data_IF_274472689635
#
_entry.id   IF_274472689635
#
_cell.length_a   1.000
_cell.length_b   1.000
_cell.length_c   1.000
_cell.angle_alpha   90.00
_cell.angle_beta   90.00
_cell.angle_gamma   90.00
#
_symmetry.space_group_name_H-M   'P 1'
#
loop_
_entity.id
_entity.type
_entity.pdbx_description
1 polymer ?
#
# COMPACT_ATOMS: atom_id res chain seq x y z
N UNK A 1 -55.68 -1.72 22.36
CA UNK A 1 -55.41 -2.30 21.00
C UNK A 1 -53.79 -2.34 20.62
N UNK A 2 -52.84 -3.28 21.52
CA UNK A 2 -50.91 -2.86 21.06
C UNK A 2 -50.55 -3.96 21.84
N UNK A 3 -50.93 -5.50 21.38
CA UNK A 3 -49.85 -6.36 21.76
C UNK A 3 -49.08 -7.05 20.64
N UNK A 4 -48.13 -7.37 20.28
CA UNK A 4 -47.97 -8.26 19.12
C UNK A 4 -46.32 -7.54 18.19
N UNK A 5 -45.96 -7.34 19.15
CA UNK A 5 -44.20 -6.79 18.64
C UNK A 5 -43.11 -7.76 19.03
N UNK A 6 -43.11 -8.29 19.98
CA UNK A 6 -42.24 -8.91 20.88
C UNK A 6 -41.75 -10.42 20.44
N UNK A 7 -42.27 -11.56 19.80
CA UNK A 7 -42.39 -12.83 19.55
C UNK A 7 -41.12 -13.08 18.99
N UNK A 8 -40.74 -12.25 18.03
CA UNK A 8 -39.45 -12.87 17.13
C UNK A 8 -38.31 -12.70 17.59
N UNK A 9 -37.83 -12.30 19.06
CA UNK A 9 -36.47 -11.72 19.71
C UNK A 9 -36.80 -13.30 20.83
N UNK A 10 -37.58 -13.46 21.26
CA UNK A 10 -37.61 -14.63 22.41
C UNK A 10 -37.79 -15.75 21.59
N UNK A 11 -38.00 -15.94 20.33
CA UNK A 11 -37.89 -17.44 19.76
C UNK A 11 -36.54 -17.95 19.31
N UNK A 12 -35.94 -16.38 19.09
CA UNK A 12 -34.37 -16.52 18.87
C UNK A 12 -33.28 -16.65 19.54
N UNK A 13 -33.63 -16.36 20.57
CA UNK A 13 -33.07 -16.54 22.32
C UNK A 13 -33.16 -17.97 22.72
N UNK A 14 -34.28 -18.38 22.35
CA UNK A 14 -34.45 -20.15 22.48
C UNK A 14 -33.98 -20.92 21.70
N UNK A 15 -34.01 -20.55 20.29
CA UNK A 15 -32.75 -21.77 19.40
C UNK A 15 -31.30 -21.11 19.81
N UNK A 16 -30.51 -19.78 20.05
CA UNK A 16 -29.21 -19.75 20.18
C UNK A 16 -29.15 -20.84 22.29
N UNK A 17 -30.05 -20.67 23.15
CA UNK A 17 -29.73 -21.44 24.10
C UNK A 17 -29.83 -22.69 24.16
N UNK A 18 -30.74 -23.40 22.82
CA UNK A 18 -31.06 -24.91 22.59
C UNK A 18 -29.96 -25.29 21.76
N UNK A 19 -29.44 -24.70 20.76
CA UNK A 19 -27.90 -24.47 20.16
C UNK A 19 -26.40 -24.48 20.95
N UNK A 20 -26.48 -23.83 22.29
CA UNK A 20 -25.51 -23.63 22.90
C UNK A 20 -25.28 -25.16 23.56
N UNK A 21 -26.65 -25.21 24.23
CA UNK A 21 -26.73 -26.69 25.46
C UNK A 21 -26.35 -27.92 24.35
N UNK A 22 -26.96 -28.25 23.16
CA UNK A 22 -26.68 -29.49 22.34
C UNK A 22 -25.09 -29.41 22.12
N UNK A 23 -24.46 -28.59 21.61
CA UNK A 23 -22.72 -28.66 20.86
C UNK A 23 -22.32 -27.34 21.25
N UNK A 24 -21.96 -27.35 22.85
CA UNK A 24 -20.89 -26.43 23.15
C UNK A 24 -19.64 -26.25 22.48
N UNK A 25 -18.68 -27.57 22.21
CA UNK A 25 -17.42 -27.52 21.58
C UNK A 25 -17.57 -27.04 20.46
N UNK A 26 -18.39 -27.57 19.45
CA UNK A 26 -18.49 -26.79 17.54
C UNK A 26 -18.42 -25.16 17.76
N UNK A 27 -19.38 -24.86 19.04
CA UNK A 27 -19.72 -23.02 19.16
C UNK A 27 -18.38 -22.76 19.50
N UNK A 28 -17.28 -22.93 20.58
CA UNK A 28 -16.34 -22.70 21.16
C UNK A 28 -15.06 -22.85 19.99
N UNK A 29 -15.15 -24.22 19.12
CA UNK A 29 -14.34 -23.98 18.31
C UNK A 29 -14.16 -23.13 16.83
N UNK A 30 -15.53 -23.29 16.29
CA UNK A 30 -15.77 -21.83 15.30
C UNK A 30 -15.65 -20.44 15.91
N UNK A 31 -15.60 -20.15 17.18
CA UNK A 31 -15.26 -18.54 17.60
C UNK A 31 -13.84 -19.09 17.91
N UNK A 32 -13.42 -19.76 18.54
CA UNK A 32 -11.88 -19.71 18.48
C UNK A 32 -11.50 -19.27 17.43
N UNK A 33 -11.86 -20.29 15.82
CA UNK A 33 -11.22 -20.46 14.58
C UNK A 33 -11.24 -18.86 14.22
N UNK A 34 -12.57 -18.13 14.38
CA UNK A 34 -12.74 -16.79 13.97
C UNK A 34 -11.56 -16.15 14.71
N UNK A 35 -11.67 -15.80 15.67
CA UNK A 35 -10.29 -15.22 17.11
C UNK A 35 -9.07 -15.40 16.25
N UNK A 36 -8.84 -16.23 16.19
CA UNK A 36 -6.92 -16.96 15.63
C UNK A 36 -6.90 -16.17 13.99
N UNK A 37 -7.49 -16.68 13.39
CA UNK A 37 -7.86 -16.03 11.69
C UNK A 37 -7.72 -14.05 11.66
N UNK A 38 -8.57 -14.00 12.58
CA UNK A 38 -8.30 -12.26 12.83
C UNK A 38 -6.91 -11.45 13.58
N UNK A 39 -6.56 -12.41 14.87
CA UNK A 39 -5.50 -12.28 15.19
C UNK A 39 -4.45 -12.21 14.63
N UNK A 40 -4.01 -13.62 13.64
CA UNK A 40 -3.14 -14.32 12.45
C UNK A 40 -2.89 -13.22 11.62
N UNK A 41 -4.48 -12.73 10.72
CA UNK A 41 -4.03 -12.07 9.78
C UNK A 41 -3.16 -10.08 9.59
N UNK A 42 -3.11 -9.61 10.81
CA UNK A 42 -2.42 -8.64 10.96
C UNK A 42 -1.08 -8.88 11.11
N UNK A 43 -0.99 -10.05 11.79
CA UNK A 43 0.90 -10.48 11.92
C UNK A 43 1.33 -10.71 10.82
N UNK A 44 0.92 -11.19 10.22
CA UNK A 44 1.38 -11.60 8.89
C UNK A 44 1.25 -10.74 7.59
N UNK A 45 0.68 -9.87 7.62
CA UNK A 45 -0.38 -8.68 6.68
C UNK A 45 0.78 -7.60 6.62
N UNK A 46 1.02 -7.15 8.05
CA UNK A 46 1.36 -5.75 8.57
C UNK A 46 3.11 -6.52 9.65
N UNK A 47 4.02 -5.65 9.22
CA UNK A 47 4.95 -5.41 10.09
C UNK A 47 4.60 -4.66 11.60
N UNK A 48 5.45 -5.05 12.30
CA UNK A 48 5.13 -4.73 13.80
C UNK A 48 5.04 -3.01 13.76
N UNK A 49 4.90 -2.09 14.18
CA UNK A 49 4.62 -0.85 14.17
C UNK A 49 6.25 -0.46 15.16
N UNK A 50 6.91 0.69 14.74
CA UNK A 50 7.87 1.14 14.56
C UNK A 50 7.66 2.09 16.36
N UNK A 51 8.36 2.12 17.26
CA UNK A 51 8.12 2.95 18.29
C UNK A 51 9.56 3.57 18.63
N UNK A 52 10.10 3.40 17.61
CA UNK A 52 11.46 4.23 17.78
C UNK A 52 11.38 5.88 18.01
N UNK A 53 11.02 6.53 17.44
CA UNK A 53 10.54 7.55 17.70
C UNK A 53 9.28 8.34 18.03
N UNK A 54 9.42 8.52 19.38
CA UNK A 54 8.22 8.91 20.16
C UNK A 54 7.37 9.80 20.11
N UNK A 55 8.03 10.82 18.99
CA UNK A 55 7.46 12.42 18.73
C UNK A 55 6.58 12.09 17.58
N UNK A 56 6.75 10.72 16.70
CA UNK A 56 5.98 10.71 15.02
C UNK A 56 4.82 10.75 16.10
N UNK A 57 3.49 11.58 15.01
CA UNK A 57 2.75 11.34 15.23
C UNK A 57 1.39 12.77 16.69
N UNK A 58 2.37 13.70 16.78
CA UNK A 58 2.34 14.74 17.84
C UNK A 58 2.03 16.10 16.70
N UNK A 59 1.57 15.68 15.36
CA UNK A 59 1.45 16.83 14.54
C UNK A 59 0.39 17.16 14.47
N UNK A 60 -0.30 18.31 14.35
CA UNK A 60 -1.58 19.03 14.16
C UNK A 60 -2.33 18.46 13.33
N UNK A 61 -2.35 17.93 12.40
CA UNK A 61 -3.37 17.30 11.41
C UNK A 61 -4.16 18.04 11.46
N UNK A 62 -4.45 18.23 10.36
CA UNK A 62 -5.94 18.90 9.67
C UNK A 62 -6.32 20.28 9.72
N UNK A 63 -5.27 21.05 10.73
CA UNK A 63 -5.03 22.42 11.55
C UNK A 63 -4.38 23.37 9.63
N UNK A 64 -4.83 24.93 9.55
CA UNK A 64 -4.27 24.99 8.60
C UNK A 64 -2.52 25.30 8.60
N UNK A 65 -2.22 26.00 9.84
CA UNK A 65 -0.55 25.42 10.49
C UNK A 65 -0.16 24.46 9.72
N UNK A 66 -0.39 23.15 10.47
CA UNK A 66 -0.22 21.69 9.77
C UNK A 66 -0.25 21.53 7.92
N UNK A 67 -1.72 22.22 7.45
CA UNK A 67 -1.12 22.32 6.17
C UNK A 67 -0.53 23.14 5.23
N UNK A 68 -0.01 23.85 5.94
CA UNK A 68 1.32 25.34 5.19
C UNK A 68 2.25 24.03 5.48
N UNK A 69 2.63 23.52 6.70
CA UNK A 69 4.11 23.06 6.98
C UNK A 69 4.46 22.08 6.00
N UNK A 70 3.31 21.28 6.09
CA UNK A 70 3.52 19.89 5.00
C UNK A 70 3.16 20.31 3.31
N UNK A 71 2.96 21.16 3.10
CA UNK A 71 3.46 21.97 1.70
C UNK A 71 4.72 22.76 2.03
N UNK A 72 4.59 23.45 2.81
CA UNK A 72 6.52 23.52 2.88
C UNK A 72 7.20 22.73 2.32
N UNK A 73 7.15 21.42 3.50
CA UNK A 73 8.60 20.25 3.17
C UNK A 73 7.83 19.88 2.15
N UNK A 74 7.35 19.26 1.68
CA UNK A 74 7.07 18.84 0.10
C UNK A 74 7.25 19.79 -1.13
N UNK A 75 7.34 21.00 -0.75
CA UNK A 75 8.08 22.12 -1.92
C UNK A 75 9.30 21.74 -1.77
N UNK A 76 10.25 21.68 -0.77
CA UNK A 76 11.58 22.00 -0.23
C UNK A 76 11.69 20.53 -0.83
N UNK A 77 11.16 19.61 -0.64
CA UNK A 77 11.64 18.12 -0.75
C UNK A 77 11.35 18.27 -2.32
N UNK A 78 10.70 18.48 -3.43
CA UNK A 78 10.41 18.38 -4.43
C UNK A 78 11.43 19.70 -5.24
N UNK A 79 12.27 20.44 -4.81
CA UNK A 79 12.93 21.24 -5.31
C UNK A 79 14.05 20.97 -4.55
N UNK A 80 14.88 19.71 -4.65
CA UNK A 80 16.48 19.24 -4.26
C UNK A 80 16.12 18.89 -5.73
N UNK A 81 18.00 18.42 -5.60
CA UNK A 81 18.76 18.36 -6.91
C UNK A 81 17.97 17.03 -7.88
N UNK A 82 17.37 15.92 -7.23
CA UNK A 82 16.57 14.96 -7.90
C UNK A 82 15.17 15.04 -8.34
N UNK A 83 14.54 15.62 -7.57
CA UNK A 83 13.01 16.52 -7.99
C UNK A 83 12.61 16.87 -9.46
N UNK A 84 11.32 17.36 -9.05
CA UNK A 84 10.95 17.60 -10.93
C UNK A 84 11.18 19.12 -10.66
N UNK A 85 11.18 20.07 -9.12
CA UNK A 85 11.13 21.32 -9.22
C UNK A 85 12.71 21.52 -9.41
N UNK A 86 12.95 23.10 -9.89
CA UNK A 86 14.30 23.54 -10.02
C UNK A 86 14.00 24.52 -9.75
N UNK A 87 15.82 25.24 -8.67
CA UNK A 87 15.81 26.55 -8.24
C UNK A 87 16.36 27.51 -9.11
N UNK A 88 17.46 27.20 -10.21
CA UNK A 88 17.92 27.42 -11.34
C UNK A 88 17.93 27.23 -12.25
N UNK A 89 17.26 27.73 -13.53
CA UNK A 89 16.96 27.43 -15.06
C UNK A 89 17.72 26.58 -15.51
N UNK A 90 18.99 26.96 -14.96
CA UNK A 90 20.33 26.46 -16.04
C UNK A 90 20.48 25.03 -15.58
N UNK A 91 19.75 24.40 -14.52
CA UNK A 91 19.80 22.87 -14.28
C UNK A 91 18.70 22.58 -15.49
N UNK A 92 17.53 22.94 -15.81
CA UNK A 92 16.52 22.67 -16.02
C UNK A 92 17.53 22.21 -17.71
N UNK A 93 18.15 22.80 -18.44
CA UNK A 93 18.88 22.43 -19.91
C UNK A 93 19.54 21.97 -20.06
N UNK A 94 20.62 21.82 -18.74
CA UNK A 94 21.03 20.35 -18.41
C UNK A 94 20.59 19.13 -18.24
N UNK A 95 19.15 19.09 -17.44
CA UNK A 95 18.56 17.99 -17.14
C UNK A 95 18.27 17.22 -18.19
N UNK A 96 17.63 17.95 -19.45
CA UNK A 96 16.91 17.63 -21.04
C UNK A 96 17.92 17.33 -21.82
N UNK A 97 19.25 17.98 -22.06
CA UNK A 97 20.29 17.30 -23.02
C UNK A 97 20.64 16.05 -21.82
N UNK A 98 20.32 15.98 -20.83
CA UNK A 98 20.93 14.23 -20.04
C UNK A 98 19.77 13.52 -20.37
N UNK A 99 18.58 13.77 -20.42
CA UNK A 99 17.40 12.69 -20.48
C UNK A 99 17.84 12.16 -22.57
N UNK A 100 17.98 13.33 -23.04
CA UNK A 100 18.24 13.69 -24.73
C UNK A 100 18.84 12.58 -24.83
N UNK A 101 20.09 12.40 -24.04
CA UNK A 101 21.41 11.75 -24.65
C UNK A 101 21.07 10.22 -24.41
N UNK A 102 20.41 9.99 -23.11
CA UNK A 102 20.04 8.91 -22.67
C UNK A 102 18.96 7.80 -23.58
N UNK A 103 18.12 9.20 -23.88
CA UNK A 103 16.72 8.16 -25.01
C UNK A 103 17.65 7.64 -26.47
N UNK A 104 18.45 8.60 -26.31
CA UNK A 104 19.28 8.14 -28.14
C UNK A 104 20.20 7.34 -28.26
N UNK A 105 21.05 7.08 -26.36
CA UNK A 105 21.93 6.06 -26.24
C UNK A 105 21.35 4.61 -26.49
N UNK A 106 20.29 4.63 -25.39
CA UNK A 106 19.26 3.42 -25.16
C UNK A 106 18.95 2.85 -26.76
N UNK A 107 18.63 3.68 -27.38
CA UNK A 107 17.67 3.15 -28.85
C UNK A 107 18.88 2.52 -29.89
N UNK A 108 20.26 3.22 -29.97
CA UNK A 108 21.42 2.47 -30.49
C UNK A 108 21.71 1.37 -30.07
N UNK A 109 21.91 1.13 -28.44
CA UNK A 109 22.28 -0.06 -27.82
C UNK A 109 20.97 -1.28 -27.88
N UNK A 110 19.81 -0.88 -28.11
CA UNK A 110 18.95 -1.91 -28.92
C UNK A 110 19.34 -2.25 -29.95
N UNK A 111 19.20 -1.77 -31.28
CA UNK A 111 18.95 -1.73 -32.31
C UNK A 111 20.36 -3.21 -32.74
N UNK A 112 21.57 -2.30 -31.85
CA UNK A 112 22.66 -3.24 -32.02
C UNK A 112 22.13 -4.75 -31.21
N UNK A 113 21.55 -5.02 -29.83
CA UNK A 113 21.52 -6.07 -29.08
C UNK A 113 20.61 -7.16 -30.69
N UNK A 114 19.39 -6.36 -31.61
CA UNK A 114 18.88 -7.24 -32.11
C UNK A 114 19.82 -7.34 -33.27
N UNK A 115 20.34 -6.56 -33.84
CA UNK A 115 21.44 -6.75 -35.17
C UNK A 115 22.77 -7.98 -34.60
N UNK A 116 23.17 -8.20 -33.56
CA UNK A 116 23.81 -8.83 -32.85
C UNK A 116 22.83 -10.61 -32.84
N UNK A 117 22.03 -10.46 -32.06
CA UNK A 117 20.73 -11.51 -32.43
C UNK A 117 20.49 -11.93 -33.89
N UNK A 118 20.35 -11.45 -34.80
CA UNK A 118 19.97 -12.00 -35.73
C UNK A 118 21.24 -12.43 -36.65
N UNK A 119 22.37 -11.83 -36.38
CA UNK A 119 23.34 -12.61 -36.31
C UNK A 119 23.76 -14.51 -36.20
N UNK A 120 23.54 -14.05 -35.04
CA UNK A 120 23.81 -15.60 -33.89
C UNK A 120 23.31 -16.38 -34.53
N UNK A 121 21.40 -16.01 -34.58
CA UNK A 121 20.22 -17.27 -35.59
C UNK A 121 21.47 -17.63 -36.75
N UNK A 122 21.45 -16.60 -37.82
CA UNK A 122 22.12 -17.19 -38.94
C UNK A 122 23.43 -18.31 -39.12
N UNK A 123 24.01 -18.16 -38.27
CA UNK A 123 25.51 -19.09 -37.66
C UNK A 123 25.01 -20.19 -37.46
N UNK A 124 23.69 -20.52 -36.21
CA UNK A 124 23.49 -21.30 -35.58
C UNK A 124 22.27 -22.95 -36.73
N UNK A 125 22.12 -22.34 -37.26
CA UNK A 125 20.87 -22.92 -38.49
C UNK A 125 22.05 -24.06 -39.96
N UNK A 126 23.32 -23.95 -39.85
CA UNK A 126 24.35 -24.81 -40.58
C UNK A 126 24.59 -26.02 -39.50
#
# INVERSE_FOLDING_TARGET
MYACSGGGFEERTKLYSHLLAEHPYTVLFSVALVFVTIISLPFITHKFPDFSDPQLGFESRGTIVSSRLTAWDNLVEATRTSGPLTLNPSELYHHEEKIYKRLFSDGRKKKNRIKVKARSTIYSGY
#
